data_IF_498847151710
#
_entry.id   IF_498847151710
#
_cell.length_a   1.000
_cell.length_b   1.000
_cell.length_c   1.000
_cell.angle_alpha   90.00
_cell.angle_beta   90.00
_cell.angle_gamma   90.00
#
_symmetry.space_group_name_H-M   'P 1'
#
loop_
_entity.id
_entity.type
_entity.pdbx_description
1 polymer ?
#
# COMPACT_ATOMS: atom_id res chain seq x y z
N UNK A 1 -11.49 20.28 2.27
CA UNK A 1 -9.85 20.29 1.92
C UNK A 1 -9.49 20.53 3.21
N UNK A 2 -8.70 19.40 4.28
CA UNK A 2 -8.20 19.46 5.12
C UNK A 2 -7.19 18.43 5.10
N UNK A 3 -6.34 19.21 6.71
CA UNK A 3 -5.10 18.48 6.63
C UNK A 3 -5.25 17.13 7.56
N UNK A 4 -4.72 15.97 6.87
CA UNK A 4 -5.16 14.68 7.13
C UNK A 4 -2.99 14.44 7.95
N UNK A 5 -3.28 14.10 8.93
CA UNK A 5 -1.95 13.36 9.42
C UNK A 5 -2.08 11.77 9.94
N UNK A 6 -2.73 11.39 8.65
CA UNK A 6 -2.67 9.83 8.68
C UNK A 6 -1.16 9.32 8.30
N UNK A 7 -0.29 10.06 7.51
CA UNK A 7 1.00 9.56 6.92
C UNK A 7 2.06 10.05 8.55
N UNK A 8 2.06 10.70 9.36
CA UNK A 8 2.65 10.38 10.78
C UNK A 8 2.16 9.45 11.33
N UNK A 9 1.02 9.18 11.41
CA UNK A 9 0.58 7.40 12.04
C UNK A 9 1.72 6.43 11.43
N UNK A 10 1.55 6.26 10.43
CA UNK A 10 2.55 5.26 9.57
C UNK A 10 3.92 5.56 10.07
N UNK A 11 4.57 6.99 9.92
CA UNK A 11 6.29 7.10 10.09
C UNK A 11 6.42 6.43 11.66
N UNK A 12 5.01 6.91 12.83
CA UNK A 12 5.53 6.43 13.99
C UNK A 12 5.78 4.96 14.32
N UNK A 13 4.66 4.37 13.74
CA UNK A 13 4.73 2.70 13.58
C UNK A 13 5.65 2.02 13.18
N UNK A 14 6.42 2.66 11.97
CA UNK A 14 7.63 1.94 11.23
C UNK A 14 8.78 2.29 12.08
N UNK A 15 8.96 3.52 12.91
CA UNK A 15 9.73 3.63 13.98
C UNK A 15 9.48 3.50 15.14
N UNK A 16 8.69 2.34 15.62
CA UNK A 16 8.13 1.84 16.59
C UNK A 16 8.02 2.51 17.97
N UNK A 17 7.82 3.94 17.31
CA UNK A 17 7.37 4.85 18.75
C UNK A 17 5.92 4.59 18.87
N UNK A 18 5.27 5.01 20.44
CA UNK A 18 3.90 6.00 20.28
C UNK A 18 3.80 7.01 20.52
N UNK A 19 2.47 7.47 20.05
CA UNK A 19 2.09 9.21 19.83
C UNK A 19 2.67 9.88 21.49
N UNK A 20 2.79 9.24 22.64
CA UNK A 20 2.96 9.72 23.44
C UNK A 20 4.76 9.75 23.93
N UNK A 21 5.68 8.59 23.42
CA UNK A 21 7.08 9.03 22.69
C UNK A 21 7.04 10.45 22.16
N UNK A 22 6.57 10.79 20.94
CA UNK A 22 6.59 11.84 19.93
C UNK A 22 6.10 13.20 20.76
N UNK A 23 4.90 12.85 21.74
CA UNK A 23 4.76 14.00 22.60
C UNK A 23 5.89 14.71 23.54
N UNK A 24 6.49 13.55 24.34
CA UNK A 24 7.79 14.13 25.03
C UNK A 24 9.00 14.28 23.90
N UNK A 25 9.01 13.76 22.87
CA UNK A 25 10.15 14.54 22.47
C UNK A 25 10.29 15.24 21.15
N UNK A 26 9.14 15.90 21.23
CA UNK A 26 8.62 16.85 19.93
C UNK A 26 8.07 18.10 21.32
N UNK A 27 7.91 17.85 22.38
CA UNK A 27 7.76 19.08 23.11
C UNK A 27 6.18 19.54 22.80
N UNK A 28 5.30 18.63 22.53
CA UNK A 28 3.98 18.84 22.07
C UNK A 28 3.48 18.64 23.18
N UNK A 29 1.98 19.24 23.59
CA UNK A 29 0.82 19.49 24.20
C UNK A 29 0.17 18.34 23.92
N UNK A 30 -0.38 17.91 25.43
CA UNK A 30 -1.95 16.57 25.05
C UNK A 30 -3.02 17.08 24.08
N UNK A 31 -2.99 18.15 24.12
CA UNK A 31 -4.39 19.13 23.02
C UNK A 31 -4.03 19.08 21.53
N UNK A 32 -2.43 19.36 21.53
CA UNK A 32 -1.93 18.94 19.38
C UNK A 32 -2.17 17.88 19.43
N UNK A 33 -1.55 16.16 20.46
CA UNK A 33 -1.85 15.21 20.11
C UNK A 33 -2.98 15.08 19.57
N UNK A 34 -4.13 15.20 20.98
CA UNK A 34 -5.42 14.81 20.22
C UNK A 34 -5.80 15.65 19.05
N UNK A 35 -5.51 16.82 18.43
CA UNK A 35 -6.10 17.73 17.52
C UNK A 35 -5.44 16.90 16.39
N UNK A 36 -4.06 16.56 16.31
CA UNK A 36 -4.15 15.67 14.74
C UNK A 36 -4.88 14.26 14.56
N UNK A 37 -5.21 14.06 15.95
CA UNK A 37 -6.23 12.78 16.22
C UNK A 37 -7.42 13.08 15.65
N UNK A 38 -7.78 13.88 14.87
CA UNK A 38 -9.25 14.50 14.77
C UNK A 38 -9.17 15.38 13.45
N UNK A 39 -9.96 14.68 12.80
CA UNK A 39 -10.12 15.42 11.31
C UNK A 39 -10.41 16.60 10.86
N UNK A 40 -9.29 17.69 10.29
CA UNK A 40 -10.28 18.98 10.00
C UNK A 40 -9.67 19.74 10.82
N UNK A 41 -8.48 19.51 12.10
CA UNK A 41 -7.42 20.50 12.82
C UNK A 41 -6.66 20.34 12.20
N UNK A 42 -6.38 22.12 12.27
CA UNK A 42 -4.82 23.10 11.41
C UNK A 42 -4.02 23.02 12.84
N UNK A 43 -2.75 22.99 12.66
CA UNK A 43 -1.59 23.09 13.72
C UNK A 43 -0.22 23.72 12.82
N UNK A 44 -0.08 24.28 14.03
CA UNK A 44 0.88 25.66 13.39
C UNK A 44 1.93 25.25 12.37
N UNK A 45 2.50 25.41 11.68
CA UNK A 45 3.58 25.20 10.64
C UNK A 45 5.08 25.21 11.74
N UNK A 46 5.57 26.11 12.52
CA UNK A 46 6.13 25.72 13.18
C UNK A 46 6.06 24.33 14.54
N UNK A 47 4.74 24.09 14.28
CA UNK A 47 4.54 22.70 15.52
C UNK A 47 4.95 21.54 14.29
N UNK A 48 4.66 21.67 12.73
CA UNK A 48 5.10 20.57 12.46
C UNK A 48 6.60 20.42 11.44
N UNK A 49 7.14 21.62 11.61
CA UNK A 49 8.29 21.86 11.55
C UNK A 49 9.19 21.41 12.75
N UNK A 50 8.99 21.50 14.10
CA UNK A 50 9.84 20.48 15.08
C UNK A 50 9.21 19.03 14.76
N UNK A 51 8.24 18.68 14.55
CA UNK A 51 7.85 17.26 14.28
C UNK A 51 8.70 16.98 12.91
N UNK A 52 9.17 17.28 12.43
CA UNK A 52 9.81 17.14 10.95
C UNK A 52 11.55 16.70 11.69
N UNK A 53 12.27 17.58 12.11
CA UNK A 53 13.11 17.67 13.09
C UNK A 53 13.20 16.50 14.30
N UNK A 54 12.69 16.19 14.69
CA UNK A 54 12.46 15.22 15.48
C UNK A 54 12.29 13.95 15.04
N UNK A 55 11.73 13.76 14.03
CA UNK A 55 11.61 12.32 13.44
C UNK A 55 12.85 12.70 12.26
N UNK A 56 13.22 13.23 12.13
CA UNK A 56 14.62 13.50 11.06
C UNK A 56 13.49 13.02 9.52
N UNK A 57 12.35 13.46 9.25
CA UNK A 57 11.92 13.62 8.09
C UNK A 57 10.87 14.77 7.32
N UNK A 58 10.40 14.20 6.08
CA UNK A 58 10.18 15.06 5.63
C UNK A 58 8.82 15.40 5.68
N UNK A 59 8.07 16.59 5.29
CA UNK A 59 6.67 16.97 5.69
C UNK A 59 5.76 16.41 5.00
N UNK A 60 6.11 15.88 4.13
CA UNK A 60 4.70 14.61 3.03
C UNK A 60 4.87 12.97 4.45
N UNK A 61 5.86 12.77 4.75
CA UNK A 61 5.71 11.69 5.83
C UNK A 61 5.09 11.83 7.12
N UNK A 62 4.44 13.27 7.32
CA UNK A 62 3.61 13.76 8.70
C UNK A 62 2.36 14.31 8.27
N UNK A 63 2.01 15.52 7.18
CA UNK A 63 0.82 15.68 6.32
C UNK A 63 0.32 14.96 5.33
N UNK A 64 -0.71 15.22 4.79
CA UNK A 64 -1.60 15.10 3.49
C UNK A 64 -2.50 16.14 3.28
N UNK A 65 -2.63 16.91 1.92
CA UNK A 65 -3.41 17.80 2.06
C UNK A 65 -5.35 16.71 1.62
N UNK A 66 -5.68 16.34 2.06
CA UNK A 66 -7.24 15.64 1.69
C UNK A 66 -8.25 16.52 0.86
N UNK A 67 -9.00 16.06 -0.05
CA UNK A 67 -9.75 17.16 -0.42
C UNK A 67 -10.78 15.82 0.14
N UNK A 68 -12.00 17.18 0.93
CA UNK A 68 -13.50 16.20 1.21
C UNK A 68 -14.43 15.66 -0.71
N UNK A 69 -13.83 14.84 -1.30
CA UNK A 69 -14.36 14.14 -1.69
C UNK A 69 -15.21 12.94 -1.10
N UNK A 70 -16.37 12.94 -1.30
CA UNK A 70 -17.09 11.66 -0.83
C UNK A 70 -16.81 10.52 -0.95
N UNK A 71 -16.22 9.46 0.21
CA UNK A 71 -15.96 8.50 0.00
C UNK A 71 -17.00 8.04 -0.09
N UNK A 72 -17.29 6.99 -1.64
CA UNK A 72 -18.41 6.26 -2.02
C UNK A 72 -18.07 5.00 -1.30
N UNK A 73 -18.48 4.84 -0.11
CA UNK A 73 -18.14 3.66 0.61
C UNK A 73 -19.73 3.40 1.14
N UNK A 74 -20.63 2.46 0.84
CA UNK A 74 -22.17 2.09 0.41
C UNK A 74 -22.44 1.74 1.97
N UNK A 75 -23.86 2.29 2.02
CA UNK A 75 -24.41 1.68 3.43
C UNK A 75 -25.73 2.21 3.67
N UNK A 76 -27.12 2.58 3.28
CA UNK A 76 -28.10 2.42 3.54
C UNK A 76 -28.67 4.18 4.02
N UNK A 77 -29.70 4.34 3.30
CA UNK A 77 -31.04 5.31 3.91
C UNK A 77 -30.90 6.96 4.30
N UNK A 78 -31.27 7.61 3.47
CA UNK A 78 -32.97 8.73 3.36
C UNK A 78 -32.62 9.65 3.91
N UNK A 79 -32.26 10.95 3.06
CA UNK A 79 -32.61 12.38 3.07
C UNK A 79 -32.04 13.18 2.34
N UNK A 80 -33.09 13.39 1.66
CA UNK A 80 -32.99 15.00 0.87
C UNK A 80 -31.85 15.93 1.10
N UNK A 81 -31.29 16.22 0.32
CA UNK A 81 -30.90 17.50 -0.02
C UNK A 81 -30.66 17.93 -1.80
N UNK A 82 -31.67 18.13 -2.50
CA UNK A 82 -31.27 18.61 -4.14
C UNK A 82 -30.65 20.11 -3.99
N UNK A 83 -29.03 19.40 -4.28
CA UNK A 83 -28.83 20.81 -5.40
C UNK A 83 -28.52 19.74 -6.64
N UNK A 84 -29.89 20.09 -7.40
CA UNK A 84 -29.56 19.91 -9.03
C UNK A 84 -29.04 21.17 -9.72
N UNK A 85 -27.72 20.64 -10.56
CA UNK A 85 -27.41 21.15 -11.35
C UNK A 85 -26.20 21.02 -12.37
N UNK A 86 -26.40 20.07 -12.76
CA UNK A 86 -26.16 19.68 -14.18
C UNK A 86 -25.94 18.25 -14.44
N UNK A 87 -27.32 17.95 -15.43
CA UNK A 87 -27.75 16.51 -15.94
C UNK A 87 -26.18 16.14 -16.99
N UNK A 88 -25.07 15.56 -16.24
CA UNK A 88 -23.92 14.54 -17.61
C UNK A 88 -24.73 14.27 -18.39
N UNK A 89 -25.24 14.40 -19.45
CA UNK A 89 -25.38 13.56 -20.34
C UNK A 89 -24.43 12.20 -20.67
N UNK A 90 -24.93 11.54 -20.33
CA UNK A 90 -23.78 10.36 -20.64
C UNK A 90 -23.77 10.47 -21.67
N UNK A 91 -22.77 10.94 -22.86
CA UNK A 91 -22.47 11.06 -24.33
C UNK A 91 -22.51 9.51 -24.62
N UNK A 92 -23.28 9.47 -25.98
CA UNK A 92 -23.68 7.81 -26.43
C UNK A 92 -21.96 7.29 -26.22
N UNK A 93 -20.94 7.52 -26.42
CA UNK A 93 -19.51 6.89 -26.03
C UNK A 93 -19.20 7.03 -24.76
N UNK A 94 -20.11 7.13 -23.51
CA UNK A 94 -19.80 6.33 -22.07
C UNK A 94 -18.61 7.78 -21.29
N UNK A 95 -17.97 8.86 -21.50
CA UNK A 95 -16.81 9.27 -21.53
C UNK A 95 -18.08 10.30 -20.72
N UNK A 96 -17.25 10.80 -19.04
CA UNK A 96 -17.20 12.06 -18.94
C UNK A 96 -16.38 13.12 -18.65
N UNK A 97 -17.38 14.17 -18.80
CA UNK A 97 -16.39 15.63 -18.83
C UNK A 97 -16.19 16.34 -17.71
N UNK A 98 -15.18 17.02 -17.44
CA UNK A 98 -14.81 18.02 -16.15
C UNK A 98 -14.20 19.24 -16.69
N UNK A 99 -15.41 20.22 -17.01
CA UNK A 99 -15.14 22.16 -17.03
C UNK A 99 -13.88 22.33 -16.46
N UNK A 100 -12.94 22.76 -17.61
CA UNK A 100 -11.78 23.12 -16.90
C UNK A 100 -10.84 24.35 -17.69
N UNK A 101 -11.86 25.86 -17.00
CA UNK A 101 -11.98 27.13 -17.65
C UNK A 101 -13.32 27.18 -18.89
N UNK A 102 -12.57 27.25 -20.41
CA UNK A 102 -13.71 27.55 -21.13
C UNK A 102 -13.86 26.33 -22.09
N UNK A 103 -13.38 25.31 -21.78
CA UNK A 103 -12.94 23.96 -22.21
C UNK A 103 -13.54 22.83 -21.31
N UNK A 104 -14.06 21.90 -22.09
CA UNK A 104 -14.32 20.31 -21.35
C UNK A 104 -13.43 19.28 -22.08
N UNK A 105 -12.92 18.59 -20.37
CA UNK A 105 -11.97 17.82 -20.72
C UNK A 105 -12.19 16.39 -20.51
N UNK A 106 -12.19 15.53 -21.18
CA UNK A 106 -12.81 13.93 -20.42
C UNK A 106 -12.14 13.96 -19.57
N UNK A 107 -12.59 12.97 -18.70
CA UNK A 107 -12.29 12.31 -17.13
C UNK A 107 -11.73 10.91 -17.51
N UNK A 108 -10.89 10.94 -17.97
CA UNK A 108 -10.57 9.80 -17.96
C UNK A 108 -9.59 8.63 -16.65
N UNK A 109 -10.71 8.07 -15.98
CA UNK A 109 -9.88 7.53 -15.18
C UNK A 109 -9.49 6.09 -15.89
N UNK A 110 -8.42 5.90 -15.44
CA UNK A 110 -7.66 4.74 -15.55
C UNK A 110 -8.38 3.57 -14.25
N UNK A 111 -8.55 2.23 -14.77
CA UNK A 111 -9.22 1.46 -13.64
C UNK A 111 -7.85 0.98 -12.64
N UNK A 112 -8.37 1.67 -11.39
CA UNK A 112 -7.60 1.41 -9.92
C UNK A 112 -7.24 0.12 -10.05
N UNK A 113 -6.01 -0.41 -9.91
CA UNK A 113 -5.78 -1.46 -9.19
C UNK A 113 -4.88 -1.55 -7.87
N UNK A 114 -5.40 -1.50 -6.66
CA UNK A 114 -5.05 -1.53 -5.37
C UNK A 114 -4.12 -2.44 -4.54
N UNK A 115 -3.86 -3.81 -5.21
CA UNK A 115 -3.66 -4.81 -4.62
C UNK A 115 -2.02 -4.49 -4.42
N UNK A 116 -1.03 -4.93 -3.27
CA UNK A 116 0.15 -4.64 -3.36
C UNK A 116 1.13 -5.47 -4.46
N UNK A 117 2.53 -4.85 -4.68
CA UNK A 117 2.47 -6.11 -5.77
C UNK A 117 3.46 -6.79 -5.06
N UNK A 118 4.14 -6.90 -3.18
CA UNK A 118 4.62 -7.89 -2.90
C UNK A 118 6.00 -7.82 -3.48
N UNK A 119 6.96 -9.16 -2.73
CA UNK A 119 7.97 -9.17 -3.19
C UNK A 119 8.43 -9.66 -4.47
N UNK A 120 7.71 -10.69 -4.27
CA UNK A 120 7.83 -11.58 -5.76
C UNK A 120 7.66 -10.43 -7.06
N UNK A 121 6.81 -9.98 -7.25
CA UNK A 121 5.78 -9.02 -8.30
C UNK A 121 6.81 -7.70 -8.42
N UNK A 122 7.57 -7.34 -7.50
CA UNK A 122 8.76 -6.01 -7.53
C UNK A 122 10.06 -7.12 -8.54
N UNK A 123 10.48 -8.52 -7.72
CA UNK A 123 11.69 -9.01 -8.43
C UNK A 123 11.36 -9.48 -10.08
N UNK A 124 10.26 -9.70 -10.52
CA UNK A 124 9.79 -10.04 -11.97
C UNK A 124 9.51 -8.80 -12.52
N UNK A 125 9.35 -7.81 -11.70
CA UNK A 125 9.19 -6.35 -12.69
C UNK A 125 10.29 -5.87 -13.35
N UNK A 126 12.09 -6.17 -11.97
CA UNK A 126 12.88 -5.68 -12.77
C UNK A 126 13.46 -6.61 -13.78
N UNK A 127 13.06 -8.37 -13.53
CA UNK A 127 13.40 -8.86 -14.54
C UNK A 127 12.49 -8.52 -15.92
N UNK A 128 11.87 -8.87 -15.94
CA UNK A 128 10.76 -7.94 -17.17
C UNK A 128 11.31 -6.81 -18.02
N UNK A 129 11.90 -5.63 -16.98
CA UNK A 129 12.53 -4.20 -17.38
C UNK A 129 13.57 -5.10 -18.20
N UNK A 130 14.44 -5.48 -17.31
CA UNK A 130 16.15 -5.79 -17.71
C UNK A 130 16.00 -7.39 -19.19
N UNK A 131 15.50 -8.17 -18.98
CA UNK A 131 15.64 -9.35 -19.77
C UNK A 131 14.09 -8.71 -21.02
N UNK A 132 13.41 -8.66 -20.84
CA UNK A 132 12.22 -9.08 -21.49
C UNK A 132 11.28 -6.93 -21.75
N UNK A 133 11.89 -5.99 -21.94
CA UNK A 133 11.71 -4.32 -22.53
C UNK A 133 10.34 -4.81 -23.07
N UNK A 134 10.67 -5.46 -24.04
CA UNK A 134 9.01 -5.47 -25.38
C UNK A 134 7.99 -6.10 -24.51
N UNK A 135 7.95 -6.92 -23.57
CA UNK A 135 6.92 -7.40 -23.12
C UNK A 135 6.76 -6.34 -21.86
N UNK A 136 7.36 -5.69 -20.84
CA UNK A 136 7.54 -4.65 -19.88
C UNK A 136 6.48 -3.67 -20.56
N UNK A 137 7.07 -3.12 -21.82
CA UNK A 137 6.78 -1.91 -22.87
C UNK A 137 4.74 -2.22 -22.88
N UNK A 138 5.01 -3.36 -23.88
CA UNK A 138 3.37 -3.73 -23.64
C UNK A 138 2.50 -3.51 -22.76
N UNK A 139 3.16 -4.06 -21.14
CA UNK A 139 2.09 -4.43 -20.55
C UNK A 139 1.59 -2.53 -19.57
N UNK A 140 3.08 -2.23 -19.99
CA UNK A 140 2.62 -0.70 -19.53
C UNK A 140 1.53 0.01 -20.52
N UNK A 141 1.84 -0.05 -21.94
CA UNK A 141 0.97 0.46 -22.93
C UNK A 141 -0.73 0.02 -22.19
N UNK A 142 -0.82 -1.16 -22.38
CA UNK A 142 -1.94 -1.62 -21.74
C UNK A 142 -2.20 -1.18 -20.43
N UNK A 143 -1.70 -0.71 -19.35
CA UNK A 143 -1.97 -0.62 -18.46
C UNK A 143 -2.26 -2.07 -17.48
N UNK A 144 -1.74 -2.80 -17.94
CA UNK A 144 -1.92 -4.03 -17.34
C UNK A 144 -1.28 -4.62 -16.27
N UNK A 145 0.05 -3.93 -16.44
CA UNK A 145 1.22 -4.10 -15.58
C UNK A 145 1.30 -4.52 -14.32
N UNK A 146 0.50 -3.75 -12.94
CA UNK A 146 0.33 -3.84 -12.02
C UNK A 146 -0.71 -5.45 -11.60
N UNK A 147 -1.91 -5.19 -12.00
CA UNK A 147 -2.74 -6.78 -12.44
C UNK A 147 -1.90 -7.75 -12.50
N UNK A 148 -1.15 -8.01 -13.30
CA UNK A 148 -0.15 -9.47 -13.80
C UNK A 148 0.55 -9.44 -12.90
N UNK A 149 1.36 -8.17 -12.49
CA UNK A 149 2.48 -8.34 -11.60
C UNK A 149 2.06 -9.04 -9.82
N UNK A 150 0.23 -8.67 -9.09
CA UNK A 150 -0.07 -8.70 -8.48
C UNK A 150 -0.54 -10.00 -8.33
N UNK A 151 -0.92 -10.65 -9.68
CA UNK A 151 -1.64 -12.05 -9.61
C UNK A 151 -0.52 -12.82 -9.44
N UNK A 152 1.10 -12.97 -10.62
CA UNK A 152 1.83 -13.54 -9.93
C UNK A 152 2.72 -13.57 -8.66
N UNK A 153 2.01 -12.34 -7.77
CA UNK A 153 2.83 -12.25 -7.08
C UNK A 153 1.97 -13.62 -5.68
N UNK A 154 0.43 -13.05 -5.70
CA UNK A 154 -0.47 -13.89 -5.12
C UNK A 154 0.00 -15.81 -5.86
N UNK A 155 0.21 -15.89 -6.40
CA UNK A 155 0.53 -17.09 -7.56
C UNK A 155 1.87 -17.58 -6.61
N UNK A 156 2.69 -17.10 -6.25
CA UNK A 156 4.42 -17.35 -6.26
C UNK A 156 4.08 -17.08 -4.57
N UNK A 157 3.11 -16.56 -3.92
CA UNK A 157 3.16 -16.95 -2.59
C UNK A 157 2.64 -17.62 -2.17
N UNK A 158 1.05 -18.39 -3.19
CA UNK A 158 0.90 -19.73 -2.61
C UNK A 158 1.16 -20.60 -2.62
N UNK A 159 1.90 -20.40 -3.73
CA UNK A 159 2.73 -21.83 -4.33
C UNK A 159 4.39 -22.20 -3.70
N UNK A 160 4.93 -21.21 -2.75
CA UNK A 160 5.37 -21.22 -1.34
C UNK A 160 5.31 -21.62 -0.46
N UNK A 161 3.95 -21.15 -0.05
CA UNK A 161 3.58 -21.83 0.97
C UNK A 161 3.33 -23.11 1.25
N UNK A 162 2.59 -24.40 -0.44
CA UNK A 162 2.66 -25.29 -0.12
C UNK A 162 3.31 -25.96 -0.06
N UNK A 163 5.03 -25.32 -0.83
CA UNK A 163 6.12 -25.90 -1.35
C UNK A 163 6.91 -26.35 0.65
N UNK A 164 6.42 -25.58 1.33
CA UNK A 164 7.07 -25.11 2.41
C UNK A 164 6.28 -26.18 3.56
N UNK A 165 5.64 -26.07 3.50
CA UNK A 165 4.49 -27.11 4.12
C UNK A 165 4.60 -29.06 3.78
N UNK A 166 5.03 -28.85 2.30
CA UNK A 166 5.14 -30.27 1.88
C UNK A 166 6.86 -30.70 2.19
N UNK A 167 7.67 -29.63 2.61
CA UNK A 167 8.78 -30.19 2.44
C UNK A 167 9.08 -30.23 4.48
N UNK A 168 7.92 -29.66 5.31
CA UNK A 168 7.99 -29.58 6.22
C UNK A 168 7.62 -30.85 7.10
N UNK A 169 6.65 -31.78 5.97
CA UNK A 169 6.27 -32.64 6.32
C UNK A 169 7.09 -33.92 5.84
N UNK A 170 8.24 -33.63 4.94
CA UNK A 170 8.85 -34.64 4.45
C UNK A 170 10.13 -34.75 5.58
N UNK A 171 10.67 -33.81 5.86
CA UNK A 171 11.65 -33.41 6.49
C UNK A 171 11.94 -33.31 8.03
N UNK A 172 10.44 -33.87 8.82
CA UNK A 172 9.63 -34.06 10.00
C UNK A 172 9.94 -32.44 10.93
N UNK A 173 9.79 -31.36 10.55
CA UNK A 173 10.12 -30.17 11.34
C UNK A 173 8.75 -30.16 12.27
N UNK A 174 8.68 -30.91 13.22
CA UNK A 174 7.58 -31.12 13.79
C UNK A 174 7.49 -29.85 15.24
N UNK A 175 6.55 -29.44 15.58
CA UNK A 175 6.76 -28.86 17.05
C UNK A 175 7.36 -29.48 18.23
N UNK A 176 7.33 -30.82 18.18
CA UNK A 176 8.23 -32.12 19.09
C UNK A 176 9.78 -31.32 19.16
N UNK A 177 10.19 -31.41 17.72
CA UNK A 177 11.53 -30.18 17.51
C UNK A 177 12.38 -29.54 17.96
N UNK A 178 10.68 -28.37 17.90
CA UNK A 178 11.04 -27.14 17.92
C UNK A 178 11.00 -26.92 19.87
N UNK A 179 10.58 -27.68 20.54
CA UNK A 179 10.68 -28.01 21.74
C UNK A 179 11.65 -28.56 22.46
N UNK A 180 12.60 -29.91 21.91
CA UNK A 180 14.05 -30.04 22.26
C UNK A 180 14.91 -29.60 21.65
N UNK A 181 15.19 -28.91 20.57
CA UNK A 181 15.87 -27.90 19.64
C UNK A 181 15.71 -27.16 19.60
N UNK A 182 14.87 -25.66 19.52
CA UNK A 182 14.86 -24.60 19.11
C UNK A 182 15.71 -23.71 17.89
N UNK A 183 16.89 -24.07 18.32
CA UNK A 183 17.98 -23.43 16.93
C UNK A 183 18.07 -24.30 15.90
N UNK A 184 18.24 -25.43 16.29
CA UNK A 184 18.11 -26.56 15.18
C UNK A 184 16.85 -26.41 14.22
N UNK A 185 15.33 -26.46 14.78
CA UNK A 185 14.10 -26.15 14.10
C UNK A 185 14.31 -24.74 13.13
N UNK A 186 14.54 -23.74 13.76
CA UNK A 186 15.25 -22.50 13.08
C UNK A 186 16.07 -22.60 11.86
N UNK A 187 17.08 -23.25 12.24
CA UNK A 187 17.85 -23.97 11.03
C UNK A 187 17.50 -24.67 9.70
N UNK A 188 17.08 -25.84 10.51
CA UNK A 188 15.87 -26.37 9.08
C UNK A 188 14.65 -25.71 8.43
N UNK A 189 13.82 -25.22 9.35
CA UNK A 189 12.90 -23.83 8.89
C UNK A 189 13.50 -22.87 7.53
N UNK A 190 14.76 -22.55 8.31
CA UNK A 190 15.38 -21.52 7.32
C UNK A 190 15.83 -22.29 5.82
N UNK A 191 16.55 -23.29 6.10
CA UNK A 191 16.94 -24.03 4.82
C UNK A 191 15.29 -24.47 4.27
N UNK A 192 14.15 -24.95 4.37
CA UNK A 192 13.03 -25.50 3.86
C UNK A 192 12.95 -23.70 3.16
N UNK A 193 13.01 -22.60 3.66
CA UNK A 193 11.84 -21.64 3.28
C UNK A 193 13.31 -21.40 1.65
N UNK A 194 14.70 -21.32 1.86
CA UNK A 194 15.44 -21.05 0.86
C UNK A 194 15.32 -21.68 -0.01
N UNK A 195 15.02 -22.85 -0.22
CA UNK A 195 15.44 -23.84 -1.14
C UNK A 195 13.63 -23.68 -1.77
N UNK A 196 12.49 -23.52 -1.09
CA UNK A 196 10.88 -23.32 -1.46
C UNK A 196 11.38 -21.52 -2.15
N UNK A 197 12.03 -20.88 -1.62
CA UNK A 197 12.45 -19.25 -2.85
C UNK A 197 12.80 -19.89 -4.17
N UNK A 198 13.84 -20.76 -3.99
CA UNK A 198 15.24 -20.98 -5.11
C UNK A 198 14.03 -21.64 -6.53
N UNK A 199 12.92 -22.47 -6.02
CA UNK A 199 11.97 -23.20 -6.58
C UNK A 199 10.97 -21.81 -7.39
N UNK A 200 10.61 -21.25 -6.50
CA UNK A 200 9.87 -20.20 -6.92
C UNK A 200 10.70 -18.96 -8.01
N UNK A 201 12.10 -18.52 -7.60
CA UNK A 201 12.19 -17.70 -8.10
C UNK A 201 12.51 -18.39 -10.19
N UNK A 202 13.00 -19.77 -10.00
CA UNK A 202 13.28 -20.39 -11.34
C UNK A 202 12.02 -21.02 -11.93
N UNK A 203 10.48 -21.25 -11.53
CA UNK A 203 9.76 -21.54 -11.88
C UNK A 203 8.80 -20.24 -12.19
N UNK A 204 8.90 -19.34 -11.55
CA UNK A 204 7.89 -18.13 -11.74
C UNK A 204 8.45 -16.56 -12.18
N UNK A 205 9.51 -16.48 -11.49
CA UNK A 205 10.10 -15.17 -11.49
C UNK A 205 10.87 -14.95 -12.60
N UNK A 206 11.93 -16.07 -12.78
CA UNK A 206 13.16 -15.38 -13.89
C UNK A 206 12.85 -16.59 -15.36
N UNK A 207 11.56 -16.50 -15.79
CA UNK A 207 11.31 -17.15 -16.78
C UNK A 207 11.37 -16.53 -18.18
#
# INVERSE_FOLDING_TARGET
MHISYKPLWHTLIERNMRKEDLRLAAGLTTNMIANMGKEGKHISMDTLARICETLDCGIMDVIELASDEPSTTGGNDNGKTERKNRLKERTENGIDYILAGDYYIPDLKLPEENRPIGRYGRLHREYLKQEHPARYSSLILTGKLWTYLADLNEQAEKRRDLIIEQMKAAEGVTEELKARNQLEWVGRMNNIRNRAEEIINSELIYI
#
